data_IF_905363565405
#
_entry.id   IF_905363565405
#
_cell.length_a   1.000
_cell.length_b   1.000
_cell.length_c   1.000
_cell.angle_alpha   90.00
_cell.angle_beta   90.00
_cell.angle_gamma   90.00
#
_symmetry.space_group_name_H-M   'P 1'
#
loop_
_entity.id
_entity.type
_entity.pdbx_description
1 polymer ?
#
# COMPACT_ATOMS: atom_id res chain seq x y z
N UNK A 1 -25.37 31.82 -8.31
CA UNK A 1 -23.76 31.20 -8.41
C UNK A 1 -23.16 30.46 -7.55
N UNK A 2 -24.19 29.45 -7.54
CA UNK A 2 -23.90 28.63 -5.38
C UNK A 2 -23.50 27.27 -6.39
N UNK A 3 -23.60 26.52 -7.40
CA UNK A 3 -23.51 24.88 -7.07
C UNK A 3 -22.27 24.42 -7.61
N UNK A 4 -21.28 25.01 -8.38
CA UNK A 4 -20.26 24.32 -9.02
C UNK A 4 -19.42 24.30 -7.23
N UNK A 5 -18.90 25.44 -6.65
CA UNK A 5 -18.13 24.94 -5.50
C UNK A 5 -18.75 24.29 -4.49
N UNK A 6 -19.86 24.05 -4.19
CA UNK A 6 -20.03 22.84 -3.13
C UNK A 6 -19.86 21.54 -3.72
N UNK A 7 -20.04 21.05 -4.87
CA UNK A 7 -19.91 20.19 -5.82
C UNK A 7 -18.29 19.55 -5.68
N UNK A 8 -17.30 20.96 -6.10
CA UNK A 8 -15.75 20.69 -5.83
C UNK A 8 -15.46 20.57 -4.34
N UNK A 9 -15.84 21.70 -3.70
CA UNK A 9 -15.32 20.84 -2.48
C UNK A 9 -16.09 20.02 -1.40
N UNK A 10 -17.20 19.02 -1.85
CA UNK A 10 -17.52 17.79 -1.59
C UNK A 10 -16.28 16.75 -1.91
N UNK A 11 -16.43 16.92 -3.31
CA UNK A 11 -15.02 16.20 -4.14
C UNK A 11 -13.92 16.30 -3.47
N UNK A 12 -13.11 16.99 -3.08
CA UNK A 12 -11.59 17.83 -2.40
C UNK A 12 -11.76 16.59 -1.06
N UNK A 13 -13.09 17.04 -0.72
CA UNK A 13 -13.34 16.49 0.86
C UNK A 13 -13.40 14.90 1.15
N UNK A 14 -13.83 14.73 -0.15
CA UNK A 14 -14.16 13.19 0.03
C UNK A 14 -12.29 12.12 -0.55
N UNK A 15 -11.78 12.84 -1.69
CA UNK A 15 -10.62 12.64 -1.54
C UNK A 15 -9.72 13.08 -0.87
N UNK A 16 -9.39 14.07 -0.34
CA UNK A 16 -8.98 14.01 0.75
C UNK A 16 -8.96 12.84 2.33
N UNK A 17 -9.98 12.41 2.73
CA UNK A 17 -10.87 11.25 3.26
C UNK A 17 -10.17 9.83 2.99
N UNK A 18 -10.37 9.57 1.49
CA UNK A 18 -9.90 8.55 0.60
C UNK A 18 -8.69 8.73 0.95
N UNK A 19 -7.45 9.45 0.59
CA UNK A 19 -5.83 10.06 1.01
C UNK A 19 -5.79 9.79 2.04
N UNK A 20 -6.19 10.51 3.00
CA UNK A 20 -5.71 10.09 4.44
C UNK A 20 -6.32 8.58 4.92
N UNK A 21 -7.23 7.95 4.44
CA UNK A 21 -7.27 6.52 4.62
C UNK A 21 -6.28 5.64 4.27
N UNK A 22 -5.95 5.75 2.87
CA UNK A 22 -5.17 4.90 2.01
C UNK A 22 -3.86 5.67 2.47
N UNK A 23 -3.46 6.55 2.53
CA UNK A 23 -1.97 7.01 2.98
C UNK A 23 -0.91 6.15 3.72
N UNK A 24 -1.49 5.25 4.71
CA UNK A 24 -0.88 4.29 5.35
C UNK A 24 -0.73 3.20 4.45
N UNK A 25 -1.99 3.00 3.72
CA UNK A 25 -1.46 1.17 2.95
C UNK A 25 -0.19 1.99 1.91
N UNK A 26 -0.50 3.22 1.25
CA UNK A 26 0.66 3.58 0.38
C UNK A 26 2.13 3.50 1.32
N UNK A 27 2.33 3.88 2.26
CA UNK A 27 3.66 3.59 3.25
C UNK A 27 3.67 2.33 3.42
N UNK A 28 3.00 1.29 3.66
CA UNK A 28 2.77 -0.36 3.52
C UNK A 28 3.47 -0.80 2.36
N UNK A 29 3.34 -0.40 1.22
CA UNK A 29 3.29 -0.47 -0.06
C UNK A 29 4.86 -0.15 -0.20
N UNK A 30 5.38 1.47 -0.52
CA UNK A 30 6.67 1.55 -0.55
C UNK A 30 8.01 0.92 0.50
N UNK A 31 7.44 0.58 1.68
CA UNK A 31 8.01 -0.60 2.86
C UNK A 31 8.23 -1.67 1.81
N UNK A 32 7.47 -2.58 1.36
CA UNK A 32 7.56 -3.60 0.70
C UNK A 32 8.54 -3.68 -0.33
N UNK A 33 9.14 -2.87 -0.52
CA UNK A 33 10.27 -2.55 -1.80
C UNK A 33 11.44 -1.99 -0.73
N UNK A 34 11.60 -2.12 0.41
CA UNK A 34 12.61 -2.00 0.84
C UNK A 34 13.76 -2.84 0.77
N UNK A 35 14.75 -2.16 0.61
CA UNK A 35 16.36 -3.03 0.51
C UNK A 35 16.73 -3.86 1.83
N UNK A 36 15.86 -2.84 2.74
CA UNK A 36 16.66 -3.19 4.30
C UNK A 36 15.80 -4.03 5.40
N UNK A 37 15.96 -4.55 5.98
CA UNK A 37 14.68 -5.38 7.04
C UNK A 37 15.34 -3.73 8.01
N UNK A 38 15.96 -2.67 8.35
CA UNK A 38 15.64 -1.99 8.92
C UNK A 38 14.52 -1.37 8.77
N UNK A 39 14.14 -0.58 9.61
CA UNK A 39 12.65 0.29 9.51
C UNK A 39 13.09 1.76 9.58
N UNK A 40 13.57 2.00 8.52
CA UNK A 40 14.00 3.72 8.44
C UNK A 40 13.51 4.26 7.42
N UNK A 41 12.92 5.43 7.83
CA UNK A 41 12.11 5.99 6.88
C UNK A 41 13.50 7.52 6.75
N UNK A 42 13.43 7.66 5.27
CA UNK A 42 13.03 7.03 3.82
C UNK A 42 13.36 5.90 3.56
N UNK A 43 12.76 5.12 2.83
CA UNK A 43 13.61 3.77 2.42
C UNK A 43 14.98 3.83 1.43
N UNK A 44 16.24 3.40 2.22
CA UNK A 44 17.37 3.67 1.07
C UNK A 44 17.47 2.63 0.32
N UNK A 45 17.05 2.59 -1.19
CA UNK A 45 16.99 1.52 -2.58
C UNK A 45 15.39 0.91 -2.56
N UNK A 46 15.63 0.48 -3.69
CA UNK A 46 13.94 -0.38 -4.04
C UNK A 46 14.92 -1.59 -4.51
N UNK A 47 13.92 -2.92 -3.77
CA UNK A 47 14.21 -3.97 -3.83
C UNK A 47 12.93 -4.65 -4.22
N UNK A 48 12.97 -5.34 -4.85
CA UNK A 48 12.15 -7.25 -5.08
C UNK A 48 12.36 -8.25 -4.72
N UNK A 49 13.56 -8.05 -3.99
CA UNK A 49 13.77 -9.47 -2.77
C UNK A 49 13.00 -10.10 -1.94
N UNK A 50 11.65 -9.14 -1.69
CA UNK A 50 10.76 -9.75 -0.63
C UNK A 50 9.61 -10.51 -1.85
N UNK A 51 9.46 -10.04 -2.76
CA UNK A 51 8.67 -10.30 -3.95
C UNK A 51 8.99 -11.65 -4.64
N UNK A 52 10.24 -11.87 -4.85
CA UNK A 52 11.36 -13.16 -5.12
C UNK A 52 11.50 -14.02 -4.04
N UNK A 53 11.37 -13.39 -2.76
CA UNK A 53 11.37 -14.44 -1.96
C UNK A 53 10.15 -15.46 -1.63
N UNK A 54 9.47 -14.64 -1.74
CA UNK A 54 7.28 -14.28 -1.39
C UNK A 54 7.24 -15.75 -2.99
N UNK A 55 7.63 -15.73 -3.90
CA UNK A 55 7.25 -16.15 -4.72
C UNK A 55 7.82 -17.82 -4.86
N UNK A 56 8.90 -17.82 -4.33
CA UNK A 56 9.87 -19.13 -4.25
C UNK A 56 9.56 -20.30 -3.37
N UNK A 57 8.49 -19.26 -2.37
CA UNK A 57 8.05 -19.96 -1.17
C UNK A 57 7.05 -20.96 -1.13
N UNK A 58 6.85 -21.98 -1.40
CA UNK A 58 5.79 -23.02 -1.57
C UNK A 58 4.91 -22.86 -0.23
N UNK A 59 5.45 -22.75 0.67
CA UNK A 59 4.81 -22.75 2.34
C UNK A 59 3.34 -21.47 1.94
N UNK A 60 4.22 -20.31 1.57
CA UNK A 60 2.87 -19.17 1.11
C UNK A 60 1.88 -19.96 0.14
N UNK A 61 1.63 -20.54 -0.43
CA UNK A 61 0.75 -20.90 -1.35
C UNK A 61 0.18 -21.90 -0.96
N UNK A 62 0.78 -22.82 -0.36
CA UNK A 62 0.04 -24.09 0.16
C UNK A 62 -0.68 -23.77 1.55
N UNK A 63 -0.21 -22.64 2.17
CA UNK A 63 -1.43 -22.06 3.21
C UNK A 63 -2.23 -21.01 2.73
N UNK A 64 -2.22 -19.99 1.84
CA UNK A 64 -3.11 -19.48 0.75
C UNK A 64 -4.70 -20.72 0.69
N UNK A 65 -3.92 -22.12 -0.11
CA UNK A 65 -4.59 -22.67 -0.57
C UNK A 65 -5.41 -23.61 0.69
N UNK A 66 -4.84 -23.78 2.01
CA UNK A 66 -5.08 -24.12 3.15
C UNK A 66 -6.38 -23.03 3.28
N UNK A 67 -6.36 -22.05 3.21
CA UNK A 67 -7.49 -20.91 3.28
C UNK A 67 -8.63 -21.06 3.04
N UNK A 68 -8.12 -21.47 1.58
CA UNK A 68 -9.53 -21.39 0.79
C UNK A 68 -10.74 -23.05 0.82
N UNK A 69 -10.10 -23.37 1.58
CA UNK A 69 -10.35 -24.95 1.79
C UNK A 69 -11.28 -25.37 2.67
#
# INVERSE_FOLDING_TARGET
MGSKITHWALRLWTLGVMFFLLAPLVVIIVYAFNESNIQSFPIHGFSLKWVVAAWHNEEIFAALGLSLK
#
